data_IF_242058751195
#
_entry.id   IF_242058751195
#
_cell.length_a   1.000
_cell.length_b   1.000
_cell.length_c   1.000
_cell.angle_alpha   90.00
_cell.angle_beta   90.00
_cell.angle_gamma   90.00
#
_symmetry.space_group_name_H-M   'P 1'
#
loop_
_entity.id
_entity.type
_entity.pdbx_description
1 polymer ?
#
# COMPACT_ATOMS: atom_id res chain seq x y z
N UNK A 1 15.65 -6.60 19.14
CA UNK A 1 14.43 -6.69 18.55
C UNK A 1 14.09 -5.43 18.05
N UNK A 2 14.18 -4.62 16.65
CA UNK A 2 14.09 -3.25 16.37
C UNK A 2 12.87 -2.55 16.88
N UNK A 3 12.54 -1.03 17.24
CA UNK A 3 11.61 -0.96 17.47
C UNK A 3 10.03 -0.84 16.03
N UNK A 4 10.74 -0.50 15.05
CA UNK A 4 9.79 -1.08 13.88
C UNK A 4 9.72 -2.61 13.23
N UNK A 5 9.86 -3.55 14.23
CA UNK A 5 9.78 -4.53 14.02
C UNK A 5 7.82 -5.08 14.96
N UNK A 6 7.86 -4.00 15.73
CA UNK A 6 6.63 -4.06 16.73
C UNK A 6 5.14 -3.76 15.33
N UNK A 7 5.35 -3.12 14.05
CA UNK A 7 4.29 -3.09 13.41
C UNK A 7 4.42 -4.10 12.36
N UNK A 8 4.79 -5.40 12.58
CA UNK A 8 5.05 -6.83 12.07
C UNK A 8 4.16 -7.45 13.39
N UNK A 9 5.30 -7.26 14.18
CA UNK A 9 5.07 -8.20 15.69
C UNK A 9 2.95 -8.44 15.90
N UNK A 10 2.97 -7.12 16.19
CA UNK A 10 0.96 -6.47 16.84
C UNK A 10 0.46 -7.66 15.95
N UNK A 11 0.54 -7.09 14.45
CA UNK A 11 -0.34 -8.39 13.91
C UNK A 11 -0.13 -9.89 14.07
N UNK A 12 1.19 -9.96 13.70
CA UNK A 12 1.60 -11.98 14.31
C UNK A 12 0.86 -11.86 15.76
N UNK A 13 1.05 -11.18 16.72
CA UNK A 13 -0.29 -11.48 18.04
C UNK A 13 -1.16 -11.53 18.17
N UNK A 14 -1.68 -10.41 16.97
CA UNK A 14 -3.40 -10.45 16.88
C UNK A 14 -3.58 -11.59 16.27
N UNK A 15 -3.06 -12.05 14.84
CA UNK A 15 -3.63 -13.60 14.78
C UNK A 15 -3.23 -14.53 15.63
N UNK A 16 -2.39 -14.97 16.16
CA UNK A 16 -2.52 -15.74 17.13
C UNK A 16 -3.25 -15.85 18.05
N UNK A 17 -3.60 -14.74 18.79
CA UNK A 17 -5.19 -14.17 19.90
C UNK A 17 -6.29 -14.80 18.76
N UNK A 18 -6.10 -14.26 17.82
CA UNK A 18 -7.27 -14.24 16.92
C UNK A 18 -7.65 -16.02 16.63
N UNK A 19 -6.68 -16.41 16.81
CA UNK A 19 -6.78 -18.36 16.41
C UNK A 19 -7.10 -18.48 17.80
N UNK A 20 -6.35 -18.56 18.55
CA UNK A 20 -6.90 -18.56 20.04
C UNK A 20 -8.06 -18.56 20.43
N UNK A 21 -9.06 -17.39 19.94
CA UNK A 21 -9.94 -16.61 20.38
C UNK A 21 -11.18 -17.27 20.30
N UNK A 22 -12.23 -17.92 21.53
CA UNK A 22 -13.40 -18.03 21.48
C UNK A 22 -14.59 -17.16 21.46
N UNK A 23 -15.24 -17.31 20.61
CA UNK A 23 -16.89 -16.29 21.06
C UNK A 23 -16.28 -15.07 20.52
N UNK A 24 -17.68 -14.13 20.05
CA UNK A 24 -17.56 -12.49 19.24
C UNK A 24 -16.74 -11.51 20.82
N UNK A 25 -16.71 -11.40 21.60
CA UNK A 25 -16.27 -10.76 22.55
C UNK A 25 -15.05 -10.99 22.50
N UNK A 26 -13.91 -12.20 22.79
CA UNK A 26 -12.66 -12.16 22.71
C UNK A 26 -12.14 -11.81 21.31
N UNK A 27 -12.66 -12.05 20.00
CA UNK A 27 -12.57 -11.94 18.74
C UNK A 27 -12.61 -10.24 18.80
N UNK A 28 -13.49 -9.04 19.29
CA UNK A 28 -13.32 -7.86 19.19
C UNK A 28 -12.38 -7.46 20.23
N UNK A 29 -11.96 -7.68 21.47
CA UNK A 29 -11.46 -7.44 22.43
C UNK A 29 -9.58 -7.84 21.49
N UNK A 30 -9.24 -8.65 21.18
CA UNK A 30 -8.16 -8.23 20.24
C UNK A 30 -7.98 -7.69 19.10
N UNK A 31 -9.14 -7.68 18.22
CA UNK A 31 -8.98 -6.60 17.26
C UNK A 31 -9.04 -5.29 17.64
N UNK A 32 -9.68 -4.72 18.88
CA UNK A 32 -9.23 -3.43 19.41
C UNK A 32 -8.27 -3.39 20.06
N UNK A 33 -7.87 -4.04 20.86
CA UNK A 33 -6.51 -3.76 21.41
C UNK A 33 -5.26 -4.02 21.10
N UNK A 34 -5.41 -4.99 19.46
CA UNK A 34 -4.39 -4.61 18.58
C UNK A 34 -4.37 -3.35 17.56
N UNK A 35 -5.38 -3.36 17.37
CA UNK A 35 -5.72 -1.76 16.62
C UNK A 35 -5.23 -0.97 17.27
N UNK A 36 -5.45 -1.09 18.23
CA UNK A 36 -5.04 0.38 19.13
C UNK A 36 -3.69 0.74 19.91
N UNK A 37 -3.28 -0.83 20.05
CA UNK A 37 -1.57 -0.45 20.39
C UNK A 37 -0.81 -0.20 19.26
N UNK A 38 -1.02 -0.49 17.68
CA UNK A 38 -0.65 -0.13 16.45
C UNK A 38 -1.06 1.26 16.03
N UNK A 39 -1.78 1.83 16.22
CA UNK A 39 -2.48 3.30 16.42
C UNK A 39 -1.13 3.92 17.63
N UNK A 40 -1.20 3.30 18.67
CA UNK A 40 -0.43 4.33 19.56
C UNK A 40 1.12 3.86 18.95
N UNK A 41 1.27 2.59 18.90
CA UNK A 41 3.04 2.59 18.07
C UNK A 41 3.30 3.41 17.19
N UNK A 42 2.09 3.74 16.20
CA UNK A 42 2.26 4.88 14.83
C UNK A 42 2.90 6.29 15.36
N UNK A 43 1.74 7.21 16.50
CA UNK A 43 1.66 8.26 16.69
C UNK A 43 2.94 8.20 17.80
N UNK A 44 3.14 7.35 18.58
CA UNK A 44 4.94 7.46 19.11
C UNK A 44 6.32 7.74 18.00
N UNK A 45 5.64 6.79 16.96
CA UNK A 45 6.77 6.96 15.78
C UNK A 45 7.10 7.98 15.30
N UNK A 46 5.74 9.01 15.39
CA UNK A 46 5.61 10.31 14.77
C UNK A 46 6.17 10.75 15.62
N UNK A 47 5.87 11.24 16.76
CA UNK A 47 6.87 12.01 18.02
C UNK A 47 8.38 11.95 17.65
N UNK A 48 8.93 10.08 17.84
CA UNK A 48 10.05 9.97 18.32
C UNK A 48 10.86 10.31 16.91
N UNK A 49 10.12 10.07 15.55
CA UNK A 49 10.83 10.90 14.25
C UNK A 49 11.06 12.42 14.15
N UNK A 50 9.84 13.33 14.40
CA UNK A 50 10.19 14.59 14.61
C UNK A 50 11.14 14.56 15.56
N UNK A 51 11.26 14.06 16.91
CA UNK A 51 12.16 14.39 18.22
C UNK A 51 13.24 14.54 16.87
N UNK A 52 13.74 13.33 16.67
CA UNK A 52 15.48 12.84 15.83
C UNK A 52 15.82 14.50 14.92
N UNK A 53 14.69 14.26 14.22
CA UNK A 53 14.57 15.41 13.04
C UNK A 53 15.15 16.79 13.64
N UNK A 54 14.34 17.49 15.08
CA UNK A 54 14.65 18.51 15.57
C UNK A 54 15.57 18.58 16.33
N UNK A 55 16.40 17.73 16.39
CA UNK A 55 17.99 17.73 17.22
C UNK A 55 18.92 17.59 16.14
N UNK A 56 18.40 17.34 14.85
CA UNK A 56 19.19 18.14 13.24
C UNK A 56 19.98 16.45 13.09
N UNK A 57 19.48 15.20 13.35
CA UNK A 57 19.42 14.12 12.66
C UNK A 57 18.94 14.21 11.28
N UNK A 58 20.29 14.14 10.48
CA UNK A 58 19.68 14.20 8.93
C UNK A 58 19.94 13.15 7.87
N UNK A 59 19.96 11.54 8.58
CA UNK A 59 20.38 10.65 8.04
C UNK A 59 18.65 10.50 6.99
N UNK A 60 19.21 9.77 5.82
CA UNK A 60 17.92 9.48 4.54
C UNK A 60 17.41 8.84 5.72
N UNK A 61 16.99 7.57 6.19
CA UNK A 61 16.49 7.05 6.85
C UNK A 61 16.89 6.39 8.11
N UNK A 62 15.59 6.57 9.13
CA UNK A 62 16.24 6.31 10.75
C UNK A 62 15.78 5.02 11.29
N UNK A 63 15.54 5.02 12.59
CA UNK A 63 15.77 3.42 13.25
C UNK A 63 16.19 2.31 12.69
N UNK A 64 17.08 2.38 11.78
CA UNK A 64 17.24 1.14 10.40
C UNK A 64 17.68 -0.20 11.66
N UNK A 65 17.63 -1.23 11.00
CA UNK A 65 17.81 -2.71 11.37
C UNK A 65 17.62 -3.35 10.02
N UNK A 66 19.41 -4.00 10.58
CA UNK A 66 19.19 -5.20 9.10
C UNK A 66 19.33 -6.59 9.95
N UNK A 67 19.32 -7.50 9.19
CA UNK A 67 19.15 -9.46 9.33
C UNK A 67 18.92 -10.11 8.43
N UNK A 68 20.03 -10.33 7.88
CA UNK A 68 20.27 -11.64 7.13
C UNK A 68 19.24 -12.68 6.95
N UNK A 69 18.45 -12.98 6.50
CA UNK A 69 17.61 -14.33 6.40
C UNK A 69 17.72 -15.61 5.23
N UNK A 70 18.15 -14.93 4.01
CA UNK A 70 18.55 -15.50 3.10
C UNK A 70 19.89 -15.31 2.68
N UNK A 71 20.91 -15.76 2.55
CA UNK A 71 22.33 -15.52 1.95
C UNK A 71 22.55 -15.70 0.95
N UNK A 72 21.62 -16.57 0.15
CA UNK A 72 22.42 -16.70 -0.82
C UNK A 72 21.98 -15.83 -2.31
N UNK A 73 20.62 -15.21 -2.30
CA UNK A 73 20.06 -13.59 -2.45
C UNK A 73 20.11 -12.69 -1.93
N UNK A 74 21.43 -13.06 -1.13
CA UNK A 74 21.47 -11.55 -0.28
C UNK A 74 20.24 -11.07 0.61
N UNK A 75 18.97 -11.45 0.57
CA UNK A 75 18.00 -11.08 1.25
C UNK A 75 17.75 -10.47 3.09
N UNK A 76 17.84 -9.17 3.23
CA UNK A 76 17.73 -9.63 4.79
C UNK A 76 16.15 -8.89 4.78
N UNK A 77 16.15 -9.26 6.20
CA UNK A 77 15.12 -7.84 6.75
C UNK A 77 15.44 -7.19 7.25
N UNK A 78 15.31 -5.97 6.71
CA UNK A 78 15.73 -4.90 6.74
C UNK A 78 14.62 -3.58 6.64
N UNK A 79 15.08 -2.78 7.86
CA UNK A 79 13.91 -2.04 8.42
C UNK A 79 14.03 -0.87 8.41
N UNK A 80 13.86 0.22 8.21
CA UNK A 80 13.98 2.03 8.11
C UNK A 80 13.15 2.72 7.78
N UNK A 81 12.43 4.18 8.28
CA UNK A 81 11.78 5.08 8.07
C UNK A 81 11.91 6.24 7.87
N UNK A 82 11.31 6.92 6.96
CA UNK A 82 11.65 8.76 6.76
C UNK A 82 10.04 8.89 6.84
N UNK A 83 10.50 10.50 6.71
CA UNK A 83 8.73 10.89 6.93
C UNK A 83 7.99 10.66 6.34
N UNK A 84 7.95 10.15 4.72
CA UNK A 84 7.04 9.20 3.98
C UNK A 84 6.86 7.92 4.72
N UNK A 85 7.60 6.89 4.77
CA UNK A 85 7.22 5.91 5.84
C UNK A 85 6.30 6.10 7.00
N UNK A 86 6.68 7.19 7.76
CA UNK A 86 5.93 7.82 9.11
C UNK A 86 4.81 8.53 8.97
N UNK A 87 4.46 8.75 7.86
CA UNK A 87 3.07 9.23 7.28
C UNK A 87 1.92 8.39 7.33
N UNK A 88 2.92 7.20 5.89
CA UNK A 88 2.07 6.03 5.46
C UNK A 88 1.53 5.28 6.87
N UNK A 89 2.59 5.02 7.83
CA UNK A 89 2.02 3.92 9.36
C UNK A 89 1.15 4.82 9.85
N UNK A 90 1.11 6.01 9.91
CA UNK A 90 0.20 6.32 10.76
C UNK A 90 -1.88 6.53 10.17
N UNK A 91 -1.37 7.12 8.74
CA UNK A 91 -2.50 6.65 8.05
C UNK A 91 -3.15 5.24 8.59
N UNK A 92 -2.19 4.42 7.96
CA UNK A 92 -2.62 2.68 8.26
C UNK A 92 -3.33 2.55 9.55
N UNK A 93 -2.89 2.88 10.43
CA UNK A 93 -2.81 2.38 11.60
C UNK A 93 -4.52 3.40 12.29
N UNK A 94 -4.56 4.48 11.69
CA UNK A 94 -5.69 5.41 11.87
C UNK A 94 -7.04 3.86 11.34
N UNK A 95 -6.84 3.79 9.81
CA UNK A 95 -7.88 3.61 8.55
C UNK A 95 -7.50 1.68 9.17
N UNK A 96 -7.45 1.31 9.90
CA UNK A 96 -6.90 -0.09 10.54
C UNK A 96 -7.97 -0.01 11.83
N UNK A 97 -7.76 1.10 12.55
CA UNK A 97 -8.44 1.29 14.11
C UNK A 97 -9.96 1.47 13.20
N UNK A 98 -10.14 2.19 12.65
CA UNK A 98 -11.74 2.38 12.28
C UNK A 98 -12.27 1.39 11.67
N UNK A 99 -11.46 0.88 10.81
CA UNK A 99 -11.87 -0.38 9.91
C UNK A 99 -12.46 -1.28 11.16
N UNK A 100 -12.08 -1.72 11.97
CA UNK A 100 -12.17 -2.31 12.95
C UNK A 100 -13.27 -2.45 14.05
N UNK A 101 -13.84 -0.95 13.53
CA UNK A 101 -15.34 -0.69 14.43
C UNK A 101 -16.35 -0.81 13.20
N UNK A 102 -16.28 -0.58 11.97
CA UNK A 102 -16.53 -0.23 10.80
C UNK A 102 -17.27 -1.33 10.28
N UNK A 103 -16.07 -2.92 10.56
CA UNK A 103 -16.56 -4.32 11.02
C UNK A 103 -17.51 -5.08 11.87
N UNK A 104 -18.07 -4.27 12.93
CA UNK A 104 -17.94 -4.79 14.39
C UNK A 104 -19.46 -5.42 14.43
N UNK A 105 -20.67 -5.21 13.23
CA UNK A 105 -21.48 -6.35 13.43
C UNK A 105 -21.16 -7.15 12.11
N UNK A 106 -20.24 -7.27 11.15
CA UNK A 106 -19.83 -8.31 10.05
C UNK A 106 -20.32 -9.87 10.59
N UNK A 107 -21.42 -10.08 9.94
CA UNK A 107 -21.54 -11.75 9.82
C UNK A 107 -21.65 -12.13 8.70
N UNK A 108 -21.91 -13.53 8.05
CA UNK A 108 -21.10 -14.77 8.67
C UNK A 108 -19.65 -14.85 8.90
N UNK A 109 -19.09 -15.52 9.78
CA UNK A 109 -17.31 -16.36 9.51
C UNK A 109 -16.49 -14.83 10.10
N UNK A 110 -17.31 -14.32 11.60
CA UNK A 110 -16.17 -12.97 11.53
C UNK A 110 -14.90 -13.53 12.34
N UNK A 111 -14.61 -14.22 12.69
CA UNK A 111 -13.38 -14.73 12.78
C UNK A 111 -12.48 -14.75 11.95
N UNK A 112 -12.64 -15.36 10.76
CA UNK A 112 -11.80 -15.45 9.49
C UNK A 112 -11.93 -14.22 8.87
N UNK A 113 -12.84 -13.16 8.83
CA UNK A 113 -12.52 -12.08 8.57
C UNK A 113 -11.84 -11.18 8.99
N UNK A 114 -11.57 -11.22 10.29
CA UNK A 114 -10.47 -10.52 10.89
C UNK A 114 -9.12 -11.14 11.05
N UNK A 115 -9.32 -12.27 10.89
CA UNK A 115 -8.21 -13.26 10.72
C UNK A 115 -7.36 -12.46 9.36
N UNK A 116 -8.18 -12.62 8.28
CA UNK A 116 -7.46 -12.26 6.99
C UNK A 116 -7.59 -10.59 6.79
N UNK A 117 -8.47 -9.83 7.25
CA UNK A 117 -7.87 -7.97 7.61
C UNK A 117 -6.99 -8.06 8.36
N UNK A 118 -6.70 -8.63 9.58
CA UNK A 118 -5.12 -8.59 9.93
C UNK A 118 -3.71 -8.95 9.25
N UNK A 119 -3.96 -9.75 8.42
CA UNK A 119 -3.15 -10.81 7.51
C UNK A 119 -2.98 -9.46 6.58
N UNK A 120 -3.71 -8.53 6.10
CA UNK A 120 -3.61 -7.00 5.14
C UNK A 120 -3.24 -6.30 5.42
N UNK A 121 -3.45 -6.16 7.05
CA UNK A 121 -3.01 -5.01 7.91
C UNK A 121 -1.16 -5.06 7.90
N UNK A 122 -0.73 -6.05 8.22
CA UNK A 122 0.50 -6.98 8.38
C UNK A 122 1.59 -6.45 6.76
N UNK A 123 0.91 -6.95 5.73
CA UNK A 123 1.12 -6.76 4.62
C UNK A 123 1.30 -5.45 4.38
N UNK A 124 0.54 -4.63 4.82
CA UNK A 124 0.63 -2.94 4.81
C UNK A 124 1.66 -2.01 5.20
N UNK A 125 1.62 -2.76 6.81
CA UNK A 125 2.89 -2.25 7.35
C UNK A 125 4.13 -2.55 7.33
N UNK A 126 4.15 -4.01 7.02
CA UNK A 126 5.63 -4.41 6.33
C UNK A 126 6.27 -3.73 5.41
N UNK A 127 5.01 -3.68 4.08
CA UNK A 127 5.75 -2.58 2.92
C UNK A 127 6.09 -1.50 3.56
N UNK A 128 5.70 -0.70 4.28
CA UNK A 128 5.96 0.56 4.73
C UNK A 128 7.72 0.97 5.50
N UNK A 129 7.52 0.04 6.35
CA UNK A 129 8.93 -0.07 7.25
C UNK A 129 10.03 -1.38 5.91
N UNK A 130 9.60 -1.52 5.03
CA UNK A 130 10.73 -2.71 4.51
C UNK A 130 11.89 -1.71 3.62
N UNK A 131 13.33 -2.01 3.74
CA UNK A 131 13.99 -1.02 2.98
C UNK A 131 14.83 -2.29 2.33
N UNK A 132 14.20 -3.67 2.52
CA UNK A 132 15.22 -4.72 1.58
C UNK A 132 14.05 -4.58 0.61
N UNK A 133 14.79 -4.75 -1.01
CA UNK A 133 13.83 -4.85 -2.15
C UNK A 133 12.87 -5.96 -2.09
N UNK A 134 13.53 -7.19 -1.85
CA UNK A 134 12.48 -8.43 -1.73
C UNK A 134 11.38 -8.36 -0.98
N UNK A 135 12.01 -8.21 0.13
CA UNK A 135 11.59 -8.04 1.95
C UNK A 135 9.97 -7.12 1.28
N UNK A 136 10.45 -6.08 0.71
CA UNK A 136 9.24 -5.14 0.69
C UNK A 136 8.20 -5.58 -0.82
N UNK A 137 8.76 -6.26 -1.74
CA UNK A 137 7.63 -7.27 -2.23
C UNK A 137 6.91 -8.36 -1.81
N UNK A 138 7.85 -9.15 -0.80
CA UNK A 138 7.00 -10.29 0.22
C UNK A 138 5.96 -9.99 0.65
N UNK A 139 5.69 -8.31 1.63
CA UNK A 139 5.05 -7.61 2.15
C UNK A 139 3.63 -7.56 1.44
N UNK A 140 4.52 -6.92 -0.08
CA UNK A 140 3.06 -6.55 -0.92
C UNK A 140 2.38 -7.77 -1.18
N UNK A 141 2.79 -9.01 -1.57
CA UNK A 141 2.37 -10.46 -1.96
C UNK A 141 1.15 -10.78 -0.83
N UNK A 142 1.96 -10.82 0.59
CA UNK A 142 1.22 -10.74 1.86
C UNK A 142 0.12 -9.76 2.19
N UNK A 143 0.03 -8.81 1.41
CA UNK A 143 -0.92 -7.81 1.46
C UNK A 143 -2.11 -8.08 0.19
N UNK A 144 -1.69 -8.37 -0.99
CA UNK A 144 -2.58 -9.17 -1.80
C UNK A 144 -3.17 -10.74 -1.65
N UNK A 145 -3.20 -11.27 -1.45
CA UNK A 145 -3.72 -13.00 -1.08
C UNK A 145 -4.99 -12.46 -0.21
N UNK A 146 -4.91 -11.87 0.92
CA UNK A 146 -6.29 -11.85 1.69
C UNK A 146 -7.82 -11.21 1.11
N UNK A 147 -6.69 -9.74 0.34
CA UNK A 147 -8.11 -9.59 -0.95
C UNK A 147 -9.16 -10.34 -1.45
N UNK A 148 -8.18 -11.00 -2.18
CA UNK A 148 -9.29 -12.05 -2.55
C UNK A 148 -10.02 -12.86 -1.86
N UNK A 149 -10.38 -13.33 -0.83
CA UNK A 149 -10.59 -13.80 0.10
C UNK A 149 -11.70 -12.76 0.60
N UNK A 150 -11.10 -11.56 1.72
CA UNK A 150 -12.41 -10.39 2.08
C UNK A 150 -13.51 -10.08 1.32
N UNK A 151 -12.76 -10.07 -0.30
CA UNK A 151 -14.00 -9.48 -1.30
C UNK A 151 -14.64 -11.20 -1.68
N UNK A 152 -14.00 -12.12 -2.22
CA UNK A 152 -14.90 -13.08 -2.47
C UNK A 152 -15.59 -13.95 -1.82
N UNK A 153 -15.87 -13.86 -0.47
CA UNK A 153 -16.67 -14.27 0.49
C UNK A 153 -17.25 -13.19 1.29
N UNK A 154 -17.20 -12.12 1.38
CA UNK A 154 -18.07 -11.02 2.70
C UNK A 154 -18.18 -10.06 1.68
N UNK A 155 -17.78 -10.12 0.22
CA UNK A 155 -18.20 -9.31 -0.56
C UNK A 155 -19.69 -8.96 -0.85
N UNK A 156 -20.19 -7.93 -1.50
CA UNK A 156 -21.63 -8.12 -2.25
C UNK A 156 -21.20 -8.23 -3.99
N UNK A 157 -23.01 -8.12 -4.83
CA UNK A 157 -22.94 -7.99 -5.63
C UNK A 157 -22.08 -8.93 -6.64
N UNK A 158 -21.47 -8.35 -7.57
CA UNK A 158 -21.21 -9.31 -8.50
C UNK A 158 -19.44 -9.56 -7.96
N UNK A 159 -19.37 -10.50 -6.73
CA UNK A 159 -17.82 -10.42 -5.80
C UNK A 159 -16.75 -11.36 -6.46
N UNK A 160 -17.35 -12.14 -6.93
CA UNK A 160 -16.50 -12.99 -7.00
C UNK A 160 -15.72 -12.68 -8.35
N UNK A 161 -16.60 -11.97 -9.75
CA UNK A 161 -15.80 -11.44 -10.39
C UNK A 161 -14.76 -10.43 -10.01
N UNK A 162 -15.46 -9.32 -9.16
CA UNK A 162 -14.69 -8.65 -8.77
C UNK A 162 -13.18 -8.99 -7.75
N UNK A 163 -13.54 -10.16 -6.90
CA UNK A 163 -11.93 -10.44 -6.42
C UNK A 163 -11.09 -11.31 -7.27
N UNK A 164 -11.69 -11.84 -8.41
CA UNK A 164 -10.94 -12.63 -9.72
C UNK A 164 -10.09 -11.57 -10.23
N UNK A 165 -10.73 -10.15 -10.86
CA UNK A 165 -10.33 -9.24 -11.72
C UNK A 165 -9.02 -8.96 -10.89
N UNK A 166 -9.40 -8.29 -9.63
CA UNK A 166 -8.78 -7.56 -9.05
C UNK A 166 -7.41 -8.47 -8.92
N UNK A 167 -7.32 -9.64 -8.53
CA UNK A 167 -6.37 -10.34 -8.02
C UNK A 167 -5.53 -10.98 -9.40
N UNK A 168 -6.14 -10.77 -10.31
CA UNK A 168 -5.30 -11.73 -11.73
C UNK A 168 -5.07 -10.07 -12.14
N UNK A 169 -5.26 -8.51 -11.98
CA UNK A 169 -4.66 -7.64 -12.72
C UNK A 169 -3.40 -7.72 -11.62
N UNK A 170 -3.70 -7.53 -10.21
CA UNK A 170 -2.29 -7.36 -9.63
C UNK A 170 -1.60 -8.24 -9.30
N UNK A 171 -1.62 -9.88 -9.66
CA UNK A 171 -0.69 -10.49 -10.02
C UNK A 171 0.34 -10.26 -11.20
N UNK A 172 -0.60 -9.92 -12.06
CA UNK A 172 0.04 -9.58 -13.63
C UNK A 172 1.03 -8.41 -12.91
N UNK A 173 0.71 -6.97 -12.19
CA UNK A 173 1.74 -6.35 -11.80
C UNK A 173 2.57 -6.51 -10.74
N UNK A 174 2.18 -7.61 -9.99
CA UNK A 174 3.63 -7.97 -9.28
C UNK A 174 4.31 -8.79 -9.83
N UNK A 175 4.40 -9.82 -11.08
CA UNK A 175 4.83 -10.37 -12.00
C UNK A 175 6.20 -9.47 -12.76
N UNK A 176 5.77 -8.14 -13.15
CA UNK A 176 6.41 -7.11 -14.11
C UNK A 176 7.29 -6.91 -12.98
N UNK A 177 7.09 -6.59 -11.48
CA UNK A 177 7.42 -5.83 -10.57
C UNK A 177 8.70 -6.53 -9.86
N UNK A 178 8.33 -8.29 -9.59
CA UNK A 178 9.33 -8.93 -9.58
C UNK A 178 10.59 -9.16 -10.39
N UNK A 179 10.40 -9.16 -11.90
CA UNK A 179 11.46 -9.38 -12.75
C UNK A 179 12.24 -7.81 -13.01
N UNK A 180 11.29 -7.04 -12.49
CA UNK A 180 12.03 -5.18 -12.36
C UNK A 180 13.28 -5.86 -11.12
N UNK A 181 12.61 -5.85 -9.93
CA UNK A 181 13.07 -6.36 -8.90
C UNK A 181 14.68 -6.70 -8.67
N UNK A 182 14.07 -7.84 -9.60
CA UNK A 182 15.57 -9.06 -10.09
C UNK A 182 16.48 -8.36 -10.77
N UNK A 183 15.83 -7.61 -11.82
CA UNK A 183 16.70 -6.78 -12.95
C UNK A 183 17.45 -5.59 -12.06
N UNK A 184 17.22 -5.33 -11.17
CA UNK A 184 17.55 -4.29 -10.70
C UNK A 184 18.87 -4.89 -9.92
N UNK A 185 18.71 -5.70 -8.68
CA UNK A 185 19.41 -6.32 -8.57
C UNK A 185 20.91 -7.35 -9.39
N UNK A 186 20.62 -8.27 -9.94
CA UNK A 186 21.71 -8.52 -11.26
C UNK A 186 22.37 -7.06 -11.82
N UNK A 187 22.20 -6.22 -12.10
CA UNK A 187 22.59 -4.88 -13.17
C UNK A 187 22.89 -4.08 -12.25
N UNK A 188 22.54 -4.09 -11.04
CA UNK A 188 23.57 -3.60 -9.81
C UNK A 188 25.18 -3.93 -10.01
N UNK A 189 24.87 -5.28 -9.81
CA UNK A 189 26.48 -6.03 -8.92
C UNK A 189 26.27 -5.60 -8.15
N UNK A 190 25.03 -5.55 -7.11
CA UNK A 190 25.31 -5.41 -5.43
C UNK A 190 25.18 -7.12 -4.99
N UNK A 191 25.75 -7.15 -3.63
CA UNK A 191 25.86 -8.20 -2.78
C UNK A 191 24.79 -7.61 -1.90
N UNK A 192 23.43 -7.05 -2.07
CA UNK A 192 22.61 -6.57 -1.29
C UNK A 192 21.32 -6.67 -2.33
N UNK A 193 20.13 -6.65 -1.51
CA UNK A 193 19.22 -6.22 -1.72
C UNK A 193 18.33 -4.97 -1.13
N UNK A 194 19.08 -4.31 -0.37
CA UNK A 194 19.36 -2.78 0.50
C UNK A 194 18.60 -2.17 -0.38
N UNK A 195 17.81 -0.96 -0.25
CA UNK A 195 17.48 -0.47 -1.84
C UNK A 195 18.49 1.17 -1.75
N UNK A 196 18.81 1.33 -0.07
CA UNK A 196 19.92 2.62 -0.01
C UNK A 196 21.39 2.31 -0.40
N UNK A 197 21.89 0.88 0.07
CA UNK A 197 22.96 0.28 -0.89
C UNK A 197 23.29 0.51 -2.31
N UNK A 198 22.15 -0.19 -2.85
CA UNK A 198 21.59 -0.04 -4.54
C UNK A 198 21.92 1.73 -5.34
N UNK A 199 21.24 2.21 -3.84
CA UNK A 199 21.25 4.07 -4.83
C UNK A 199 22.69 4.20 -4.57
N UNK A 200 23.48 3.97 -3.41
CA UNK A 200 24.94 4.51 -3.57
C UNK A 200 25.67 4.15 -4.80
N UNK A 201 25.56 2.94 -5.00
CA UNK A 201 26.37 2.53 -5.75
C UNK A 201 26.26 2.91 -7.13
N UNK A 202 25.02 3.76 -7.77
CA UNK A 202 24.90 4.31 -9.08
C UNK A 202 25.81 3.73 -10.18
N UNK A 203 25.68 1.98 -9.84
CA UNK A 203 26.23 1.06 -10.88
C UNK A 203 24.93 0.51 -12.11
N UNK A 204 23.91 0.74 -11.99
CA UNK A 204 22.99 0.68 -13.11
C UNK A 204 23.25 1.36 -14.21
N UNK A 205 23.58 0.52 -15.44
CA UNK A 205 23.68 1.25 -16.35
C UNK A 205 22.79 1.67 -17.08
N UNK A 206 22.58 2.82 -17.33
CA UNK A 206 21.33 3.86 -18.44
C UNK A 206 20.97 3.11 -19.29
N UNK A 207 21.34 2.16 -20.25
CA UNK A 207 20.66 0.97 -20.84
C UNK A 207 19.60 -0.13 -20.17
N UNK A 208 19.92 -0.77 -18.96
CA UNK A 208 19.30 -1.67 -18.02
C UNK A 208 18.75 -0.77 -17.12
N UNK A 209 18.76 0.51 -17.02
CA UNK A 209 17.91 1.59 -16.26
C UNK A 209 16.23 1.34 -17.00
N UNK A 210 16.62 1.96 -18.89
CA UNK A 210 15.49 1.85 -19.82
C UNK A 210 14.83 0.73 -19.56
N UNK A 211 15.00 -0.31 -18.97
CA UNK A 211 14.51 -1.84 -19.35
C UNK A 211 13.87 -1.71 -17.95
N UNK A 212 14.50 -1.34 -16.83
CA UNK A 212 13.99 -1.91 -15.54
C UNK A 212 13.02 -1.12 -15.03
N UNK A 213 13.28 0.45 -14.98
CA UNK A 213 12.25 1.56 -14.49
C UNK A 213 10.95 1.21 -15.26
N UNK A 214 10.60 0.88 -16.38
CA UNK A 214 9.27 0.88 -16.87
C UNK A 214 8.75 -0.70 -16.80
N UNK A 215 9.02 -1.24 -16.20
CA UNK A 215 8.77 -2.56 -15.69
C UNK A 215 8.20 -2.70 -14.19
N UNK A 216 9.27 -1.81 -13.03
CA UNK A 216 8.77 -1.33 -11.86
C UNK A 216 7.85 -0.27 -12.08
N UNK A 217 7.75 0.53 -12.59
CA UNK A 217 7.02 1.72 -12.54
C UNK A 217 5.69 0.98 -12.75
N UNK A 218 5.27 0.19 -13.56
CA UNK A 218 4.28 -0.36 -14.14
C UNK A 218 3.85 -1.43 -13.52
N UNK A 219 4.78 -2.06 -12.75
CA UNK A 219 4.06 -2.93 -11.60
C UNK A 219 3.68 -2.57 -10.40
N UNK A 220 4.01 -0.90 -9.97
CA UNK A 220 3.55 -0.11 -8.80
C UNK A 220 2.32 0.20 -9.13
N UNK A 221 2.29 0.96 -10.94
CA UNK A 221 1.47 1.98 -11.22
C UNK A 221 0.03 0.83 -11.50
N UNK A 222 0.27 -0.72 -11.61
CA UNK A 222 -1.14 -1.67 -11.79
C UNK A 222 -1.63 -1.19 -10.22
N UNK A 223 -1.10 -1.29 -9.40
CA UNK A 223 -1.67 -0.93 -7.82
C UNK A 223 -2.03 0.22 -7.33
N UNK A 224 -1.55 1.15 -8.07
CA UNK A 224 -2.29 2.70 -8.30
C UNK A 224 -3.06 3.26 -9.26
N UNK A 225 -3.75 2.21 -9.87
CA UNK A 225 -4.76 1.96 -10.76
C UNK A 225 -4.31 3.09 -11.79
N UNK A 226 -3.06 2.80 -12.53
CA UNK A 226 -2.77 3.24 -13.53
C UNK A 226 -3.42 3.01 -14.89
N UNK A 227 -4.06 3.73 -15.72
CA UNK A 227 -4.50 3.79 -16.91
C UNK A 227 -3.62 2.90 -17.40
N UNK A 228 -3.91 1.98 -18.64
CA UNK A 228 -5.20 1.43 -18.72
C UNK A 228 -5.31 0.23 -17.68
N UNK A 229 -4.68 0.15 -17.03
CA UNK A 229 -4.79 -1.25 -15.38
C UNK A 229 -5.78 -0.91 -14.15
N UNK A 230 -6.20 -0.10 -14.58
CA UNK A 230 -7.34 0.66 -13.33
C UNK A 230 -8.40 -0.21 -13.10
N UNK A 231 -8.82 -1.00 -14.52
CA UNK A 231 -9.85 -1.49 -14.27
C UNK A 231 -10.80 -2.34 -13.19
N UNK A 232 -9.55 -2.80 -12.01
CA UNK A 232 -10.50 -3.68 -11.09
C UNK A 232 -10.38 -2.82 -9.82
N UNK A 233 -9.95 -1.83 -10.05
CA UNK A 233 -10.51 -1.01 -8.98
C UNK A 233 -11.70 -0.60 -8.68
N UNK A 234 -12.52 0.27 -9.63
CA UNK A 234 -13.80 0.18 -9.42
C UNK A 234 -14.62 -1.15 -8.95
N UNK A 235 -14.60 -1.85 -9.35
CA UNK A 235 -15.35 -3.05 -9.37
C UNK A 235 -15.10 -3.97 -7.82
N UNK A 236 -13.42 -3.84 -7.61
CA UNK A 236 -12.85 -4.39 -6.68
C UNK A 236 -13.65 -3.41 -5.10
N UNK A 237 -13.24 -2.18 -5.17
CA UNK A 237 -14.31 -1.51 -4.31
C UNK A 237 -15.52 -1.53 -3.83
N UNK A 238 -16.67 -1.48 -5.47
CA UNK A 238 -18.19 -1.30 -4.92
C UNK A 238 -18.54 -2.78 -4.47
N UNK A 239 -17.20 -3.73 -4.99
CA UNK A 239 -17.76 -5.37 -4.32
C UNK A 239 -17.27 -5.31 -2.84
N UNK A 240 -16.59 -4.73 -2.46
CA UNK A 240 -15.95 -5.18 -1.21
C UNK A 240 -16.93 -4.83 0.15
N UNK A 241 -16.59 -5.50 1.16
CA UNK A 241 -16.62 -5.13 2.61
C UNK A 241 -16.54 -3.69 2.62
N UNK A 242 -17.20 -3.10 3.62
CA UNK A 242 -16.72 -1.40 3.45
C UNK A 242 -15.72 -1.07 4.58
N UNK A 243 -14.83 -2.10 5.59
CA UNK A 243 -13.61 -1.91 6.46
C UNK A 243 -12.27 -2.37 4.69
N UNK A 244 -12.73 -2.87 4.18
CA UNK A 244 -11.85 -3.35 3.35
C UNK A 244 -11.45 -2.41 2.18
N UNK A 245 -12.85 -1.68 1.83
CA UNK A 245 -12.86 -0.70 0.34
C UNK A 245 -11.42 0.39 1.45
N UNK A 246 -12.18 0.31 2.94
CA UNK A 246 -11.18 1.74 3.37
C UNK A 246 -9.92 1.89 3.52
N UNK A 247 -9.79 0.23 3.72
CA UNK A 247 -8.25 0.44 3.69
C UNK A 247 -7.97 -0.10 2.33
N UNK A 248 -8.61 -0.51 1.48
CA UNK A 248 -7.67 -0.77 0.05
C UNK A 248 -7.85 0.86 -0.42
N UNK A 249 -8.49 1.32 -0.53
CA UNK A 249 -8.84 2.69 -1.28
C UNK A 249 -8.10 3.61 -0.82
N UNK A 250 -7.76 3.72 0.82
CA UNK A 250 -7.36 4.23 1.71
C UNK A 250 -5.77 4.33 1.73
N UNK A 251 -5.61 2.94 1.95
CA UNK A 251 -3.83 3.06 1.83
C UNK A 251 -3.50 1.67 1.13
N UNK A 252 -3.94 0.70 0.71
CA UNK A 252 -3.29 -0.49 -0.67
C UNK A 252 -2.87 0.39 -1.47
N UNK A 253 -3.86 1.15 -2.60
CA UNK A 253 -3.22 1.82 -3.21
C UNK A 253 -2.36 2.73 -3.62
N UNK A 254 -2.09 3.53 -1.94
CA UNK A 254 -0.86 4.22 -1.56
C UNK A 254 0.47 3.50 -1.96
N UNK A 255 0.24 1.95 -1.68
CA UNK A 255 1.91 1.24 -1.52
C UNK A 255 2.12 1.40 -3.21
N UNK A 256 1.77 1.76 -4.37
CA UNK A 256 1.52 1.60 -5.78
C UNK A 256 2.39 3.23 -5.95
N UNK A 257 2.20 4.06 -5.44
CA UNK A 257 2.61 5.68 -5.09
C UNK A 257 3.74 5.47 -4.37
N UNK A 258 3.81 4.98 -3.54
CA UNK A 258 5.35 4.95 -2.36
C UNK A 258 6.25 4.14 -3.30
N UNK A 259 5.95 2.71 -4.07
CA UNK A 259 6.89 1.85 -4.87
C UNK A 259 7.24 2.72 -5.88
N UNK A 260 6.20 3.11 -6.74
CA UNK A 260 7.03 3.83 -7.71
C UNK A 260 7.65 4.98 -7.05
N UNK A 261 7.40 5.69 -6.22
CA UNK A 261 8.93 6.88 -5.61
C UNK A 261 9.86 6.31 -5.36
N UNK A 262 9.50 4.92 -4.46
CA UNK A 262 10.75 4.81 -3.75
C UNK A 262 11.74 3.40 -4.38
N UNK A 263 11.44 3.08 -5.35
CA UNK A 263 11.91 1.93 -6.10
C UNK A 263 12.30 2.81 -7.61
N UNK A 264 11.07 2.97 -7.99
CA UNK A 264 11.51 3.06 -9.74
C UNK A 264 12.19 4.64 -9.97
N UNK A 265 11.62 5.38 -9.40
CA UNK A 265 12.19 6.81 -9.29
C UNK A 265 13.81 6.84 -8.49
N UNK A 266 13.52 6.45 -7.19
CA UNK A 266 14.98 6.77 -6.39
C UNK A 266 16.28 5.80 -6.64
N UNK A 267 15.90 4.42 -7.43
CA UNK A 267 16.67 3.49 -8.09
C UNK A 267 17.63 4.03 -9.33
N UNK A 268 16.75 3.98 -10.25
CA UNK A 268 16.42 4.60 -11.52
C UNK A 268 16.64 5.89 -12.03
N UNK A 269 17.18 6.98 -11.52
CA UNK A 269 16.70 8.53 -11.71
C UNK A 269 16.98 8.97 -13.30
N UNK A 270 18.32 8.72 -14.25
CA UNK A 270 18.23 8.33 -15.44
C UNK A 270 17.30 7.80 -16.41
N UNK A 271 16.80 6.86 -16.00
CA UNK A 271 15.84 6.33 -16.99
C UNK A 271 14.44 7.34 -16.38
N UNK A 272 13.95 7.23 -15.14
CA UNK A 272 13.19 8.20 -14.72
C UNK A 272 12.45 9.66 -15.66
N UNK A 273 14.19 10.20 -15.39
CA UNK A 273 14.24 11.83 -16.55
C UNK A 273 14.10 11.43 -17.93
N UNK A 274 14.14 10.63 -18.72
CA UNK A 274 13.91 9.93 -20.01
C UNK A 274 12.52 9.72 -20.11
N UNK A 275 12.20 8.63 -19.44
CA UNK A 275 11.19 8.10 -19.86
C UNK A 275 9.36 8.63 -19.41
N UNK A 276 9.93 9.51 -18.18
CA UNK A 276 8.56 9.96 -17.52
C UNK A 276 7.93 10.60 -18.51
N UNK A 277 7.67 11.28 -19.60
CA UNK A 277 6.71 11.77 -20.62
C UNK A 277 5.87 10.43 -20.60
N UNK A 278 6.53 9.32 -21.21
CA UNK A 278 5.36 8.00 -21.36
C UNK A 278 4.28 7.90 -20.46
N UNK A 279 4.89 8.05 -19.01
CA UNK A 279 3.91 7.89 -18.26
C UNK A 279 3.22 8.86 -17.62
N UNK A 280 3.27 10.31 -17.89
CA UNK A 280 3.15 11.44 -17.74
C UNK A 280 1.69 11.44 -18.44
N UNK A 281 1.52 10.92 -20.07
CA UNK A 281 0.47 10.88 -20.79
C UNK A 281 -0.76 10.14 -20.24
N UNK A 282 -0.10 8.62 -19.75
CA UNK A 282 -0.86 7.88 -19.43
C UNK A 282 -1.79 7.91 -17.64
N UNK A 283 -0.71 8.51 -16.92
CA UNK A 283 -1.09 8.91 -15.39
C UNK A 283 -2.41 10.30 -15.69
N UNK A 284 -1.96 11.26 -16.81
CA UNK A 284 -3.00 12.60 -16.91
C UNK A 284 -4.25 12.03 -17.39
N UNK A 285 -4.19 10.63 -18.37
CA UNK A 285 -4.88 10.03 -18.86
C UNK A 285 -6.12 9.28 -17.57
N UNK A 286 -5.31 9.34 -16.90
CA UNK A 286 -5.81 8.38 -15.17
C UNK A 286 -7.09 9.13 -15.09
N UNK A 287 -5.80 10.82 -14.69
CA UNK A 287 -6.69 11.66 -13.78
C UNK A 287 -8.13 12.24 -14.34
N UNK A 288 -7.72 12.19 -15.64
CA UNK A 288 -9.27 13.15 -16.28
C UNK A 288 -10.20 11.93 -16.76
N UNK A 289 -9.66 10.74 -17.22
CA UNK A 289 -10.71 9.60 -17.16
C UNK A 289 -11.51 9.56 -16.26
N UNK A 290 -10.65 9.15 -14.87
CA UNK A 290 -10.87 8.59 -13.23
C UNK A 290 -12.12 9.75 -12.94
N UNK A 291 -11.89 11.18 -13.12
CA UNK A 291 -12.83 12.12 -12.80
C UNK A 291 -14.35 12.30 -13.80
N UNK A 292 -14.14 12.07 -15.02
CA UNK A 292 -15.25 12.05 -15.89
C UNK A 292 -15.90 10.72 -15.80
N UNK A 293 -15.53 9.74 -15.21
CA UNK A 293 -16.16 8.61 -14.84
C UNK A 293 -17.13 8.29 -13.55
N UNK A 294 -16.25 8.77 -12.64
CA UNK A 294 -17.00 9.08 -11.46
C UNK A 294 -18.42 10.01 -12.05
N UNK A 295 -18.40 11.03 -12.24
CA UNK A 295 -19.35 12.13 -12.74
C UNK A 295 -20.03 11.47 -13.32
N UNK A 296 -19.90 10.11 -13.58
CA UNK A 296 -21.72 9.68 -14.82
C UNK A 296 -22.30 8.32 -13.88
N UNK A 297 -21.23 7.96 -12.63
CA UNK A 297 -21.92 7.03 -11.87
C UNK A 297 -23.05 7.31 -11.54
N UNK A 298 -23.87 6.27 -10.92
CA UNK A 298 -25.15 6.46 -10.34
C UNK A 298 -24.86 5.62 -8.55
N UNK A 299 -23.99 4.64 -8.69
CA UNK A 299 -23.91 3.80 -7.29
C UNK A 299 -22.62 4.68 -6.71
N UNK A 300 -22.82 5.05 -5.64
CA UNK A 300 -22.21 6.13 -4.43
C UNK A 300 -20.46 5.35 -4.05
N UNK A 301 -20.65 4.05 -4.22
CA UNK A 301 -19.25 3.21 -4.45
C UNK A 301 -18.53 3.32 -5.46
N UNK A 302 -18.80 2.89 -6.55
CA UNK A 302 -18.13 2.96 -8.11
C UNK A 302 -17.83 4.99 -8.45
N UNK A 303 -18.64 5.78 -7.74
CA UNK A 303 -18.45 7.23 -7.66
C UNK A 303 -17.11 7.62 -7.33
N UNK A 304 -16.89 6.61 -5.79
CA UNK A 304 -15.80 7.11 -4.80
C UNK A 304 -14.50 6.05 -5.59
N UNK A 305 -14.75 5.06 -5.75
CA UNK A 305 -14.00 4.17 -6.39
C UNK A 305 -13.29 4.61 -7.77
N UNK A 306 -14.05 5.54 -8.77
CA UNK A 306 -13.36 6.22 -9.91
C UNK A 306 -12.78 7.19 -9.81
N UNK A 307 -13.23 8.12 -9.08
CA UNK A 307 -13.07 9.17 -7.63
C UNK A 307 -10.93 8.99 -7.71
N UNK A 308 -10.85 7.55 -6.59
CA UNK A 308 -10.08 7.10 -6.01
C UNK A 308 -9.22 7.01 -7.13
N UNK A 309 -9.76 6.18 -8.38
CA UNK A 309 -8.16 6.11 -10.00
C UNK A 309 -7.86 7.60 -9.98
N UNK A 310 -8.80 8.54 -10.36
CA UNK A 310 -8.49 9.96 -10.48
C UNK A 310 -7.22 10.73 -9.73
N UNK A 311 -7.79 10.38 -8.31
CA UNK A 311 -6.46 11.25 -7.20
C UNK A 311 -5.50 10.18 -7.59
N UNK A 312 -4.86 8.70 -7.07
CA UNK A 312 -3.94 8.08 -7.19
C UNK A 312 -3.09 7.97 -8.66
N UNK A 313 -4.00 8.27 -9.62
CA UNK A 313 -3.66 8.77 -11.03
C UNK A 313 -2.78 10.39 -10.81
N UNK A 314 -3.25 11.03 -9.86
CA UNK A 314 -2.69 12.60 -9.99
C UNK A 314 -1.62 12.27 -8.86
N UNK A 315 -1.36 11.92 -8.04
CA UNK A 315 -0.06 10.98 -7.55
C UNK A 315 0.89 10.55 -8.19
N UNK A 316 0.77 9.43 -9.21
CA UNK A 316 1.68 8.97 -10.19
C UNK A 316 2.37 10.35 -11.27
N UNK A 317 1.09 11.02 -11.27
CA UNK A 317 1.88 12.41 -12.34
C UNK A 317 2.35 13.47 -11.53
N UNK A 318 2.21 13.47 -10.22
CA UNK A 318 3.43 14.53 -9.56
C UNK A 318 4.12 14.02 -9.06
N UNK A 319 4.70 12.25 -8.87
CA UNK A 319 6.05 12.01 -8.77
C UNK A 319 6.82 12.00 -10.09
N UNK A 320 6.04 11.91 -11.19
CA UNK A 320 7.13 11.73 -12.71
C UNK A 320 7.31 13.27 -12.80
N UNK A 321 6.84 14.40 -12.76
CA UNK A 321 7.26 15.75 -12.62
C UNK A 321 8.43 15.88 -12.26
N UNK A 322 9.22 15.23 -11.51
CA UNK A 322 10.65 15.23 -10.66
C UNK A 322 11.21 16.37 -10.45
N UNK A 323 10.50 17.54 -9.83
CA UNK A 323 10.86 18.44 -8.87
C UNK A 323 10.24 18.51 -7.67
N UNK A 324 10.92 18.93 -6.38
CA UNK A 324 10.56 19.03 -5.09
C UNK A 324 8.92 19.13 -4.68
N UNK A 325 8.68 20.23 -5.49
CA UNK A 325 6.96 20.70 -4.94
C UNK A 325 6.47 19.43 -5.56
N UNK A 326 6.14 18.99 -6.55
CA UNK A 326 5.29 17.97 -6.97
C UNK A 326 5.46 16.82 -5.83
N UNK A 327 6.54 16.45 -5.85
CA UNK A 327 7.11 15.43 -4.96
C UNK A 327 5.66 15.31 -3.00
N UNK A 328 5.88 16.95 -3.27
CA UNK A 328 5.35 17.38 -1.85
C UNK A 328 4.29 16.94 -1.54
N UNK A 329 4.00 17.52 -2.62
CA UNK A 329 1.95 17.40 -3.00
C UNK A 329 1.48 16.12 -3.42
N UNK A 330 2.45 15.08 -4.06
CA UNK A 330 1.79 13.36 -4.25
C UNK A 330 1.51 13.37 -2.54
N UNK A 331 2.84 13.40 -1.94
CA UNK A 331 2.99 12.41 -0.40
C UNK A 331 1.69 13.55 0.25
N UNK A 332 1.22 14.81 0.10
CA UNK A 332 0.10 15.40 0.69
C UNK A 332 -0.95 14.68 0.29
N UNK A 333 -1.48 14.22 -0.93
CA UNK A 333 -2.48 13.52 -1.85
C UNK A 333 -2.52 12.66 -1.42
N UNK A 334 -1.27 11.66 -1.51
CA UNK A 334 -1.65 10.26 -0.48
C UNK A 334 -2.04 10.26 0.66
N UNK A 335 -1.72 11.08 1.95
CA UNK A 335 -2.45 11.25 3.24
C UNK A 335 -4.16 11.78 3.35
N UNK A 336 -4.06 12.82 2.48
CA UNK A 336 -5.57 13.72 2.12
C UNK A 336 -6.31 12.48 1.54
N UNK A 337 -6.11 11.95 0.18
CA UNK A 337 -6.96 10.84 -0.54
C UNK A 337 -7.54 10.02 0.54
N UNK A 338 -6.23 9.00 1.46
CA UNK A 338 -6.48 8.20 2.50
C UNK A 338 -7.44 8.48 2.84
N UNK A 339 -7.49 9.43 3.76
CA UNK A 339 -8.26 10.05 4.68
C UNK A 339 -9.73 10.06 4.16
N UNK A 340 -10.24 11.01 3.49
CA UNK A 340 -11.11 11.20 2.57
C UNK A 340 -11.63 10.17 2.08
N UNK A 341 -10.83 9.25 0.91
CA UNK A 341 -11.60 7.92 0.89
C UNK A 341 -12.11 7.03 1.57
N UNK A 342 -11.40 6.38 2.72
CA UNK A 342 -11.85 6.01 4.14
C UNK A 342 -13.10 6.48 4.65
N UNK A 343 -13.05 8.08 5.30
CA UNK A 343 -14.41 8.29 4.98
C UNK A 343 -15.46 7.85 4.61
N UNK A 344 -15.41 8.47 3.34
CA UNK A 344 -16.92 8.51 2.55
C UNK A 344 -17.08 6.78 2.41
N UNK A 345 -16.40 5.96 2.08
CA UNK A 345 -16.77 4.69 2.00
C UNK A 345 -17.23 3.82 3.35
N UNK A 346 -16.68 4.65 4.43
CA UNK A 346 -17.53 4.57 5.75
C UNK A 346 -18.55 5.27 5.80
N UNK A 347 -19.02 6.37 5.28
CA UNK A 347 -20.39 6.63 5.20
C UNK A 347 -21.12 5.96 4.42
N UNK A 348 -20.46 6.07 3.33
CA UNK A 348 -21.66 4.96 2.37
C UNK A 348 -22.09 3.44 3.07
N UNK A 349 -21.07 2.81 3.52
CA UNK A 349 -21.43 1.76 4.72
C UNK A 349 -22.57 2.01 5.48
N UNK A 350 -22.48 2.79 6.32
CA UNK A 350 -23.40 3.12 7.31
C UNK A 350 -25.06 3.52 6.40
N UNK A 351 -25.21 3.84 5.23
CA UNK A 351 -26.15 4.74 4.42
C UNK A 351 -26.95 3.44 4.65
N UNK A 352 -26.08 2.49 3.64
CA UNK A 352 -26.57 1.33 2.95
C UNK A 352 -26.63 0.24 3.83
N UNK A 353 -26.11 -0.04 5.32
CA UNK A 353 -26.79 -0.71 6.24
C UNK A 353 -27.98 -0.72 6.81
N UNK A 354 -28.36 0.97 6.62
CA UNK A 354 -30.08 1.77 7.05
C UNK A 354 -30.52 1.69 5.85
N UNK A 355 -30.62 1.94 4.54
CA UNK A 355 -31.30 1.84 3.59
C UNK A 355 -31.43 1.31 2.75
N UNK A 356 -30.50 -0.13 2.74
CA UNK A 356 -30.57 -1.37 1.41
C UNK A 356 -30.54 -0.50 0.19
N UNK A 357 -30.08 0.65 -0.20
CA UNK A 357 -30.34 1.29 -1.39
C UNK A 357 -28.77 1.95 -1.76
#
# INVERSE_FOLDING_TARGET
MNFLSIFVLIPLLMLAGLWAARGIKAIRGVMVTGASALLIASVVLTFLYLGERSAGNTAEMLFRADTLWYAPLHISYSVGVDGISVAMLLLSAVIVFTGTFASWRLQPLTKEYFLWFTLLSMGVFGFFISVDLFTMFMFYEIALIPMYLLIGVWGSGRKEYAAMKLTLMLMGGSAFLLIGILGIYFGSGATTMNLLEIAQLHNIPFAQQCIWFPLTFLGFGVLGALFPFHTWSPDGHASAPTAVSMLHAGVLMKLGGYGCFRIAMYLMPEAANELSWIFLILTGISVVYGAFSACVQTDLKYINAYSSVSHCGLVLFAILMLNQTAATGAILQMLSHGLMTALFFALIGMIYGRTHT
#
